data_IF_919543495114
#
_entry.id   IF_919543495114
#
_cell.length_a   1.000
_cell.length_b   1.000
_cell.length_c   1.000
_cell.angle_alpha   90.00
_cell.angle_beta   90.00
_cell.angle_gamma   90.00
#
_symmetry.space_group_name_H-M   'P 1'
#
loop_
_entity.id
_entity.type
_entity.pdbx_description
1 polymer ?
#
# COMPACT_ATOMS: atom_id res chain seq x y z
N UNK A 1 9.69 -17.41 -3.99
CA UNK A 1 9.57 -16.34 -3.18
C UNK A 1 11.02 -16.32 -2.15
N UNK A 2 11.56 -15.11 -1.43
CA UNK A 2 13.09 -15.41 -0.61
C UNK A 2 12.58 -14.72 0.19
N UNK A 3 11.78 -15.43 1.42
CA UNK A 3 11.20 -14.52 2.34
C UNK A 3 12.53 -15.32 3.69
N UNK A 4 12.52 -14.14 4.14
CA UNK A 4 14.04 -14.03 5.60
C UNK A 4 13.31 -13.94 7.03
N UNK A 5 12.80 -14.91 7.92
CA UNK A 5 12.38 -14.26 8.85
C UNK A 5 13.36 -14.55 10.56
N UNK A 6 13.45 -14.16 11.62
CA UNK A 6 14.26 -14.08 12.59
C UNK A 6 13.22 -13.96 13.76
N UNK A 7 13.33 -15.63 14.31
CA UNK A 7 12.51 -15.74 15.45
C UNK A 7 12.93 -16.71 16.36
N UNK A 8 12.66 -17.00 17.70
CA UNK A 8 12.34 -17.32 18.76
C UNK A 8 11.60 -18.86 19.01
N UNK A 9 12.12 -20.08 19.28
CA UNK A 9 11.06 -20.79 19.78
C UNK A 9 11.69 -21.58 20.91
N UNK A 10 10.55 -22.06 21.88
CA UNK A 10 10.51 -22.58 23.19
C UNK A 10 10.12 -24.16 23.19
N UNK A 11 11.18 -25.26 22.99
CA UNK A 11 9.95 -26.75 23.39
C UNK A 11 10.90 -27.52 24.37
N UNK A 12 9.80 -28.73 24.98
CA UNK A 12 10.18 -29.94 25.70
C UNK A 12 10.24 -30.90 25.25
N UNK A 13 10.83 -31.78 26.12
CA UNK A 13 10.63 -33.26 25.64
C UNK A 13 9.09 -34.06 26.05
N UNK A 14 8.20 -33.95 25.18
CA UNK A 14 6.67 -34.51 26.16
C UNK A 14 6.83 -36.01 26.26
N UNK A 15 7.53 -36.45 24.94
CA UNK A 15 7.45 -38.14 24.88
C UNK A 15 9.08 -38.44 24.16
N UNK A 16 9.37 -39.24 25.50
CA UNK A 16 10.70 -39.51 25.79
C UNK A 16 10.86 -40.64 24.52
N UNK A 17 10.06 -41.66 24.55
CA UNK A 17 9.80 -42.84 23.86
C UNK A 17 9.97 -42.41 22.38
N UNK A 18 8.73 -41.69 22.01
CA UNK A 18 9.20 -41.28 20.57
C UNK A 18 10.34 -40.19 20.26
N UNK A 19 10.90 -39.14 21.16
CA UNK A 19 12.34 -38.74 20.62
C UNK A 19 13.08 -39.76 20.69
N UNK A 20 13.34 -40.62 21.65
CA UNK A 20 14.38 -42.10 21.02
C UNK A 20 14.10 -42.40 19.85
N UNK A 21 13.19 -42.59 19.55
CA UNK A 21 13.05 -43.56 18.69
C UNK A 21 13.13 -42.88 16.73
N UNK A 22 12.88 -41.78 17.17
CA UNK A 22 12.20 -41.14 15.88
C UNK A 22 13.70 -39.63 15.78
N UNK A 23 14.59 -39.29 16.94
CA UNK A 23 15.28 -38.75 17.01
C UNK A 23 16.98 -38.78 17.64
N UNK A 24 17.22 -39.46 18.63
CA UNK A 24 18.48 -39.54 18.75
C UNK A 24 19.23 -41.13 18.58
N UNK A 25 18.01 -42.30 18.52
CA UNK A 25 17.81 -43.40 17.94
C UNK A 25 19.16 -43.66 18.75
N UNK A 26 20.00 -44.66 18.22
CA UNK A 26 20.91 -45.22 18.61
C UNK A 26 22.58 -44.43 18.75
N UNK A 27 22.36 -43.25 18.87
CA UNK A 27 23.37 -42.18 19.03
C UNK A 27 23.74 -42.90 20.50
N UNK A 28 25.25 -42.58 21.16
CA UNK A 28 25.58 -42.53 21.94
C UNK A 28 25.23 -41.40 23.14
N UNK A 29 25.69 -40.16 22.48
CA UNK A 29 24.81 -38.85 22.73
C UNK A 29 24.25 -38.16 21.38
N UNK A 30 23.03 -37.32 21.47
CA UNK A 30 22.76 -36.19 20.78
C UNK A 30 22.61 -35.07 21.72
N UNK A 31 22.89 -34.13 21.07
CA UNK A 31 23.31 -32.57 21.70
C UNK A 31 22.25 -31.86 20.77
N UNK A 32 22.16 -30.54 21.69
CA UNK A 32 21.18 -29.74 21.60
C UNK A 32 21.44 -28.93 20.07
N UNK A 33 22.86 -28.66 19.61
CA UNK A 33 23.20 -28.17 18.87
C UNK A 33 22.77 -29.18 17.19
N UNK A 34 23.03 -30.99 17.31
CA UNK A 34 22.43 -31.66 16.54
C UNK A 34 20.86 -31.29 16.02
N UNK A 35 19.80 -31.11 17.35
CA UNK A 35 18.34 -31.09 17.05
C UNK A 35 18.23 -29.52 16.64
N UNK A 36 18.82 -28.46 17.54
CA UNK A 36 18.42 -27.12 16.63
C UNK A 36 18.64 -27.27 14.74
N UNK A 37 19.56 -28.06 14.60
CA UNK A 37 19.80 -27.31 13.53
C UNK A 37 18.41 -28.53 12.60
N UNK A 38 18.09 -29.34 12.96
CA UNK A 38 17.00 -30.54 12.23
C UNK A 38 15.64 -29.62 12.63
N UNK A 39 15.73 -29.06 13.52
CA UNK A 39 14.09 -28.41 14.03
C UNK A 39 14.21 -26.97 13.17
N UNK A 40 15.32 -26.19 12.76
CA UNK A 40 15.51 -25.11 11.76
C UNK A 40 14.99 -25.99 10.86
N UNK A 41 15.76 -26.84 9.93
CA UNK A 41 15.30 -26.91 8.95
C UNK A 41 13.87 -27.79 8.30
N UNK A 42 12.95 -28.07 9.90
CA UNK A 42 11.45 -28.26 9.79
C UNK A 42 10.93 -27.03 9.73
N UNK A 43 11.46 -26.01 10.31
CA UNK A 43 10.35 -24.68 10.50
C UNK A 43 10.39 -23.88 9.39
N UNK A 44 11.58 -24.07 9.07
CA UNK A 44 11.78 -23.64 7.24
C UNK A 44 10.71 -24.37 6.12
N UNK A 45 10.65 -25.84 6.23
CA UNK A 45 10.00 -26.72 5.12
C UNK A 45 8.77 -26.28 5.45
N UNK A 46 8.43 -25.55 6.40
CA UNK A 46 6.59 -25.88 6.93
C UNK A 46 6.41 -24.11 6.93
N UNK A 47 7.17 -23.41 6.75
CA UNK A 47 6.77 -21.74 6.38
C UNK A 47 5.76 -22.17 5.28
N UNK A 48 5.77 -22.48 4.10
CA UNK A 48 5.20 -22.21 3.23
C UNK A 48 3.51 -22.99 3.25
N UNK A 49 3.66 -24.04 4.18
CA UNK A 49 2.67 -24.73 4.45
C UNK A 49 1.69 -23.94 5.46
N UNK A 50 2.52 -23.26 6.49
CA UNK A 50 1.51 -22.40 7.44
C UNK A 50 0.70 -21.15 6.77
N UNK A 51 1.60 -20.63 5.63
CA UNK A 51 1.38 -19.41 5.00
C UNK A 51 -0.02 -19.75 4.22
N UNK A 52 -0.36 -20.99 3.53
CA UNK A 52 -1.05 -21.65 2.76
C UNK A 52 -2.35 -21.87 3.78
N UNK A 53 -2.10 -22.58 4.33
CA UNK A 53 -3.23 -22.72 5.83
C UNK A 53 -3.41 -21.84 6.28
N UNK A 54 -3.20 -21.05 6.90
CA UNK A 54 -3.67 -19.52 7.34
C UNK A 54 -4.86 -19.16 6.43
N UNK A 55 -4.95 -19.20 5.17
CA UNK A 55 -5.90 -18.49 4.29
C UNK A 55 -6.16 -17.27 4.57
N UNK A 56 -5.31 -16.40 4.61
CA UNK A 56 -4.39 -15.19 4.57
C UNK A 56 -3.97 -14.39 3.73
N UNK A 57 -3.76 -13.41 3.03
CA UNK A 57 -2.78 -13.16 2.10
C UNK A 57 -1.57 -13.17 2.85
N UNK A 58 0.07 -13.34 2.35
CA UNK A 58 0.93 -13.63 3.05
C UNK A 58 1.27 -11.91 3.43
N UNK A 59 0.99 -10.77 2.93
CA UNK A 59 0.94 -9.41 2.68
C UNK A 59 -0.04 -9.19 4.30
N UNK A 60 -0.66 -9.77 4.71
CA UNK A 60 -1.28 -9.46 5.82
C UNK A 60 -0.97 -10.29 7.14
N UNK A 61 0.02 -11.20 7.03
CA UNK A 61 0.67 -12.12 7.71
C UNK A 61 1.81 -11.47 8.07
N UNK A 62 2.62 -10.91 7.29
CA UNK A 62 3.67 -9.77 7.37
C UNK A 62 3.65 -8.79 7.61
N UNK A 63 2.63 -8.27 7.56
CA UNK A 63 2.28 -7.00 8.27
C UNK A 63 1.80 -7.51 10.02
N UNK A 64 1.31 -8.74 10.25
CA UNK A 64 0.70 -8.78 11.74
C UNK A 64 1.86 -9.86 12.02
N UNK A 65 3.14 -9.57 12.76
CA UNK A 65 4.19 -10.85 13.01
C UNK A 65 3.63 -11.70 13.82
N UNK A 66 2.12 -11.12 15.20
CA UNK A 66 1.75 -12.42 15.83
C UNK A 66 0.75 -13.38 15.26
N UNK A 67 0.35 -12.48 14.32
CA UNK A 67 -0.57 -14.06 13.53
C UNK A 67 0.21 -14.47 12.57
N UNK A 68 1.04 -14.27 12.19
CA UNK A 68 2.13 -15.21 11.21
C UNK A 68 3.03 -16.02 12.52
N UNK A 69 3.18 -15.88 13.62
CA UNK A 69 3.92 -16.90 14.63
C UNK A 69 2.99 -18.10 14.95
N UNK A 70 1.71 -17.34 15.49
CA UNK A 70 0.61 -18.08 15.42
C UNK A 70 0.50 -19.36 14.79
N UNK A 71 0.31 -19.00 13.51
CA UNK A 71 0.14 -19.74 11.94
C UNK A 71 0.81 -20.74 12.09
N UNK A 72 2.46 -20.28 11.98
CA UNK A 72 3.41 -21.32 12.58
C UNK A 72 3.18 -21.98 13.18
N UNK A 73 3.42 -21.82 14.68
CA UNK A 73 3.10 -22.75 15.52
C UNK A 73 1.91 -23.57 15.91
N UNK A 74 0.97 -22.93 15.07
CA UNK A 74 -0.24 -24.11 15.02
C UNK A 74 0.32 -25.10 13.72
N UNK A 75 0.89 -25.14 13.13
CA UNK A 75 1.26 -25.43 11.76
C UNK A 75 2.34 -26.90 12.21
N UNK A 76 3.38 -26.05 13.12
CA UNK A 76 4.34 -27.00 13.57
C UNK A 76 3.84 -28.10 14.53
N UNK A 77 3.47 -27.01 15.59
CA UNK A 77 2.57 -28.38 16.86
C UNK A 77 2.90 -29.90 16.25
N UNK A 78 2.13 -30.32 14.94
CA UNK A 78 1.98 -31.57 15.06
C UNK A 78 3.30 -32.44 14.22
N UNK A 79 4.08 -31.32 13.39
CA UNK A 79 5.25 -32.32 13.58
C UNK A 79 6.33 -32.40 14.52
N UNK A 80 6.30 -31.59 15.30
CA UNK A 80 7.16 -31.89 16.84
C UNK A 80 6.83 -33.01 17.45
N UNK A 81 5.62 -32.97 17.47
CA UNK A 81 4.37 -34.04 18.30
C UNK A 81 5.17 -35.59 17.73
N UNK A 82 5.40 -35.96 16.63
CA UNK A 82 6.03 -36.56 15.89
C UNK A 82 7.30 -37.29 16.01
N UNK A 83 8.01 -35.78 16.32
CA UNK A 83 9.52 -36.07 17.12
C UNK A 83 9.76 -36.26 18.68
N UNK A 84 8.11 -36.41 19.20
CA UNK A 84 8.73 -36.19 21.02
C UNK A 84 8.80 -35.30 21.34
N UNK A 85 8.18 -34.20 20.79
CA UNK A 85 9.01 -32.72 21.47
C UNK A 85 7.34 -31.83 21.40
N UNK A 86 7.18 -30.98 22.41
CA UNK A 86 5.63 -30.44 22.42
C UNK A 86 6.26 -29.11 22.19
N UNK A 87 5.75 -28.18 21.47
CA UNK A 87 6.21 -26.93 21.24
C UNK A 87 5.64 -25.24 22.43
N UNK A 88 6.17 -24.85 23.27
CA UNK A 88 5.99 -24.32 24.41
C UNK A 88 5.46 -22.55 23.87
N UNK A 89 6.56 -22.47 22.83
CA UNK A 89 6.16 -20.94 22.14
C UNK A 89 6.89 -20.99 20.84
N UNK A 90 6.40 -20.30 20.46
CA UNK A 90 7.22 -19.07 19.01
C UNK A 90 6.82 -18.32 18.92
N UNK A 91 8.08 -17.20 19.06
CA UNK A 91 7.73 -15.71 18.26
C UNK A 91 8.77 -15.39 17.07
N UNK A 92 8.17 -14.70 16.40
CA UNK A 92 8.94 -13.88 15.45
C UNK A 92 9.35 -12.52 15.81
N UNK A 93 10.51 -11.98 15.51
CA UNK A 93 11.09 -10.87 15.93
C UNK A 93 11.09 -10.28 14.93
N UNK A 94 11.64 -10.96 13.32
CA UNK A 94 11.17 -9.73 12.26
C UNK A 94 10.87 -10.54 10.90
N UNK A 95 10.48 -10.14 10.06
CA UNK A 95 10.41 -10.77 8.79
C UNK A 95 10.72 -9.85 7.75
N UNK A 96 11.78 -10.29 6.78
CA UNK A 96 12.55 -9.07 5.33
C UNK A 96 11.42 -9.61 4.59
N UNK A 97 10.49 -8.78 3.76
CA UNK A 97 10.05 -9.19 2.81
C UNK A 97 11.35 -8.58 1.89
N UNK A 98 11.26 -9.58 0.26
CA UNK A 98 11.76 -8.58 -0.78
C UNK A 98 11.01 -7.71 -1.29
N UNK A 99 11.65 -6.51 -2.03
CA UNK A 99 11.53 -5.23 -2.27
C UNK A 99 10.20 -5.36 -3.33
N UNK A 100 10.20 -6.47 -3.99
CA UNK A 100 8.57 -6.77 -5.10
C UNK A 100 8.04 -6.27 -4.20
N UNK A 101 7.74 -7.30 -2.90
CA UNK A 101 6.45 -7.69 -2.24
C UNK A 101 6.43 -6.36 -1.24
N UNK A 102 7.02 -5.79 -0.85
CA UNK A 102 7.27 -4.47 -0.23
C UNK A 102 6.84 -3.49 -1.08
N UNK A 103 6.77 -2.93 -1.97
CA UNK A 103 6.08 -2.44 -3.19
C UNK A 103 4.81 -2.95 -3.49
N UNK A 104 4.38 -3.91 -3.37
CA UNK A 104 3.19 -4.47 -3.61
C UNK A 104 2.35 -3.84 -2.04
N UNK A 105 3.33 -4.31 -1.28
CA UNK A 105 2.35 -4.03 0.25
C UNK A 105 2.38 -2.53 0.13
N UNK A 106 3.00 -1.34 0.13
CA UNK A 106 3.03 -0.03 -0.23
C UNK A 106 1.83 0.78 -1.28
N UNK A 107 2.03 -0.21 -2.20
CA UNK A 107 0.88 -0.05 -3.27
C UNK A 107 -1.13 -0.28 -2.41
N UNK A 108 -1.30 -1.42 -1.72
CA UNK A 108 -2.27 -2.26 -1.22
C UNK A 108 -2.65 -0.99 0.06
N UNK A 109 -1.26 -0.57 0.97
CA UNK A 109 -2.07 0.61 1.66
C UNK A 109 -1.91 1.70 1.23
N UNK A 110 -1.51 2.25 0.43
CA UNK A 110 -1.72 3.40 -0.56
C UNK A 110 -3.25 3.22 -1.16
N UNK A 111 -3.37 2.45 -1.23
CA UNK A 111 -4.92 2.04 -1.89
C UNK A 111 -6.32 1.90 -0.83
N UNK A 112 -5.70 1.40 0.44
CA UNK A 112 -6.54 1.09 1.06
C UNK A 112 -6.59 2.48 2.18
N UNK A 113 -5.69 3.43 2.33
CA UNK A 113 -5.75 4.70 3.12
C UNK A 113 -6.78 5.27 1.57
N UNK A 114 -7.04 5.02 0.31
CA UNK A 114 -7.65 5.93 -0.69
C UNK A 114 -8.62 4.73 -0.79
N UNK A 115 -9.29 4.53 0.37
CA UNK A 115 -10.66 3.56 0.60
C UNK A 115 -11.96 4.83 0.91
N UNK A 116 -12.46 4.59 -0.33
CA UNK A 116 -13.79 5.46 -0.84
C UNK A 116 -14.26 6.90 -1.57
N UNK A 117 -12.34 7.38 -1.52
CA UNK A 117 -12.05 8.56 -2.79
C UNK A 117 -11.64 8.37 -4.05
N UNK A 118 -12.18 7.93 -5.05
CA UNK A 118 -11.90 7.89 -6.14
C UNK A 118 -10.88 9.20 -6.92
N UNK A 119 -11.18 10.09 -6.56
CA UNK A 119 -10.37 11.05 -6.75
C UNK A 119 -9.13 11.17 -6.26
N UNK A 120 -8.59 10.26 -5.05
CA UNK A 120 -7.25 10.11 -4.12
C UNK A 120 -6.56 9.00 -5.27
N UNK A 121 -7.34 8.24 -5.84
CA UNK A 121 -6.83 6.91 -6.63
C UNK A 121 -6.63 7.71 -7.83
N UNK A 122 -7.01 8.92 -8.71
CA UNK A 122 -6.57 9.04 -9.77
C UNK A 122 -5.36 9.93 -10.00
N UNK A 123 -5.28 11.11 -8.38
CA UNK A 123 -4.11 11.59 -8.01
C UNK A 123 -2.92 10.91 -7.67
N UNK A 124 -3.30 9.67 -7.36
CA UNK A 124 -1.72 8.79 -6.78
C UNK A 124 -1.18 7.83 -8.16
N UNK A 125 -2.23 7.54 -8.79
CA UNK A 125 -2.03 7.00 -10.24
C UNK A 125 -1.15 8.37 -10.97
N UNK A 126 -2.15 9.35 -10.86
CA UNK A 126 -1.24 10.48 -12.04
C UNK A 126 0.59 10.92 -10.69
N UNK A 127 0.15 10.96 -9.32
CA UNK A 127 1.41 11.16 -9.06
C UNK A 127 2.99 9.87 -8.85
N UNK A 128 1.93 8.52 -8.99
CA UNK A 128 3.45 7.51 -9.75
C UNK A 128 3.46 7.51 -11.02
N UNK A 129 2.73 7.73 -12.24
CA UNK A 129 3.21 8.17 -13.14
C UNK A 129 4.26 9.19 -13.38
N UNK A 130 4.36 10.31 -12.62
CA UNK A 130 5.30 11.63 -13.21
C UNK A 130 6.11 11.46 -12.84
N UNK A 131 6.82 10.56 -12.08
CA UNK A 131 8.09 10.25 -11.72
C UNK A 131 8.50 9.40 -12.64
N UNK A 132 8.26 8.46 -13.08
CA UNK A 132 8.16 7.69 -13.74
C UNK A 132 8.67 8.36 -15.99
N UNK A 133 7.50 9.15 -16.16
CA UNK A 133 7.85 9.84 -16.79
C UNK A 133 8.86 10.53 -16.92
N UNK A 134 9.42 11.23 -16.09
CA UNK A 134 10.40 12.43 -15.77
C UNK A 134 11.71 11.49 -15.82
N UNK A 135 11.58 10.07 -15.29
CA UNK A 135 12.73 8.95 -15.54
C UNK A 135 13.10 8.97 -17.09
N UNK A 136 11.81 8.49 -17.71
CA UNK A 136 11.71 8.43 -19.15
C UNK A 136 12.15 9.26 -20.23
N UNK A 137 12.34 10.48 -19.65
CA UNK A 137 12.17 12.06 -20.20
C UNK A 137 13.65 12.43 -19.90
N UNK A 138 14.03 11.89 -18.67
CA UNK A 138 15.76 12.22 -18.37
C UNK A 138 16.69 11.21 -19.14
N UNK A 139 16.17 10.65 -19.84
CA UNK A 139 17.07 9.63 -21.00
C UNK A 139 17.04 10.33 -22.14
N UNK A 140 17.77 11.47 -22.13
CA UNK A 140 18.12 11.46 -23.55
C UNK A 140 17.54 11.60 -25.09
N UNK A 141 16.66 12.71 -25.47
CA UNK A 141 16.43 13.09 -26.49
C UNK A 141 16.48 12.31 -28.11
N UNK A 142 15.45 13.27 -28.63
CA UNK A 142 15.37 12.83 -30.11
C UNK A 142 14.18 12.28 -30.99
N UNK A 143 13.48 13.49 -31.06
CA UNK A 143 12.48 13.13 -31.88
C UNK A 143 11.13 12.25 -31.52
N UNK A 144 11.00 11.04 -30.98
CA UNK A 144 10.01 10.63 -30.93
C UNK A 144 8.86 10.84 -29.61
N UNK A 145 8.79 12.14 -29.52
CA UNK A 145 7.69 12.78 -28.60
C UNK A 145 6.64 13.14 -29.01
N UNK A 146 6.59 13.75 -30.24
CA UNK A 146 5.39 14.22 -31.27
C UNK A 146 4.38 13.46 -31.30
N UNK A 147 4.81 12.14 -31.86
CA UNK A 147 3.66 11.28 -31.75
C UNK A 147 2.96 10.85 -30.96
N UNK A 148 3.35 10.09 -29.39
CA UNK A 148 3.01 9.76 -28.30
C UNK A 148 2.04 10.87 -27.58
N UNK A 149 2.79 12.22 -27.55
CA UNK A 149 2.17 13.19 -26.65
C UNK A 149 0.95 13.74 -27.10
N UNK A 150 0.84 13.73 -28.45
CA UNK A 150 -0.73 13.97 -28.81
C UNK A 150 -1.53 13.13 -28.68
N UNK A 151 -1.15 11.70 -28.54
CA UNK A 151 -1.76 10.39 -28.53
C UNK A 151 -2.40 10.82 -26.87
N UNK A 152 -1.54 10.74 -26.13
CA UNK A 152 -1.82 10.86 -24.63
C UNK A 152 -2.19 11.83 -24.38
N UNK A 153 -1.91 13.34 -25.18
CA UNK A 153 -2.58 14.70 -24.97
C UNK A 153 -4.28 14.49 -25.41
N UNK A 154 -4.30 13.75 -26.25
CA UNK A 154 -5.82 13.79 -26.75
C UNK A 154 -6.86 13.02 -26.07
N UNK A 155 -6.59 11.72 -25.36
CA UNK A 155 -6.95 10.99 -24.84
C UNK A 155 -7.10 11.95 -23.31
N UNK A 156 -6.32 12.32 -22.43
CA UNK A 156 -6.51 13.21 -21.42
C UNK A 156 -7.66 14.41 -21.37
N UNK A 157 -7.20 15.25 -22.80
CA UNK A 157 -7.78 16.36 -23.13
C UNK A 157 -9.72 16.13 -23.30
N UNK A 158 -9.80 14.51 -23.97
CA UNK A 158 -11.18 13.85 -23.82
C UNK A 158 -11.85 13.59 -22.68
N UNK A 159 -11.24 13.23 -21.86
CA UNK A 159 -11.61 12.80 -20.25
C UNK A 159 -11.22 13.80 -19.91
N UNK A 160 -10.96 15.07 -19.94
CA UNK A 160 -10.98 16.40 -19.15
C UNK A 160 -12.39 17.27 -19.60
N UNK A 161 -12.90 17.38 -20.67
CA UNK A 161 -13.71 17.52 -21.70
C UNK A 161 -15.03 17.05 -21.66
N UNK A 162 -15.17 15.68 -21.04
CA UNK A 162 -16.04 14.70 -20.96
C UNK A 162 -16.42 15.42 -19.33
N UNK A 163 -15.62 15.39 -18.34
CA UNK A 163 -15.68 16.22 -16.92
C UNK A 163 -16.38 17.05 -16.97
N UNK A 164 -15.34 18.40 -17.83
CA UNK A 164 -15.93 19.31 -17.86
C UNK A 164 -17.69 19.57 -18.67
N UNK A 165 -17.99 18.83 -19.37
CA UNK A 165 -19.11 19.03 -19.93
C UNK A 165 -20.40 17.90 -19.12
N UNK A 166 -19.82 17.05 -18.07
CA UNK A 166 -20.40 16.30 -17.52
C UNK A 166 -21.10 17.62 -16.37
N UNK A 167 -20.21 18.13 -16.03
CA UNK A 167 -20.51 19.41 -14.78
C UNK A 167 -21.29 20.28 -15.36
N UNK A 168 -21.24 20.79 -16.74
CA UNK A 168 -21.98 21.71 -17.61
C UNK A 168 -23.91 21.35 -17.70
N UNK A 169 -24.23 19.66 -18.33
CA UNK A 169 -24.76 19.54 -18.60
C UNK A 169 -25.63 18.09 -17.99
N UNK A 170 -25.53 18.25 -16.65
CA UNK A 170 -26.49 17.76 -15.29
C UNK A 170 -26.61 18.34 -14.51
N UNK A 171 -27.84 19.43 -14.91
CA UNK A 171 -28.66 20.01 -13.62
C UNK A 171 -30.24 20.30 -14.03
N UNK A 172 -30.46 19.55 -14.66
CA UNK A 172 -31.98 19.29 -14.73
C UNK A 172 -32.64 18.20 -13.93
N UNK A 173 -33.74 18.16 -12.69
CA UNK A 173 -34.68 17.48 -12.43
C UNK A 173 -34.14 16.44 -11.20
N UNK A 174 -34.79 16.61 -10.04
CA UNK A 174 -35.23 16.27 -8.89
C UNK A 174 -34.25 15.72 -7.92
N UNK A 175 -33.48 16.26 -7.06
CA UNK A 175 -33.61 15.86 -6.14
C UNK A 175 -34.50 17.00 -4.90
N UNK A 176 -35.47 15.80 -3.90
CA UNK A 176 -36.17 16.60 -2.93
C UNK A 176 -34.90 16.52 -1.92
N UNK A 177 -34.55 17.56 -1.03
CA UNK A 177 -33.78 18.01 0.03
C UNK A 177 -35.05 19.11 0.30
N UNK A 178 -34.84 19.22 1.67
CA UNK A 178 -36.26 20.11 2.40
C UNK A 178 -34.62 21.57 2.48
N UNK A 179 -35.86 22.96 2.29
CA UNK A 179 -35.50 24.14 3.12
C UNK A 179 -34.28 24.57 2.56
N UNK A 180 -34.33 25.35 1.34
CA UNK A 180 -32.94 26.63 1.65
C UNK A 180 -33.07 27.70 2.54
N UNK A 181 -31.91 27.81 2.97
CA UNK A 181 -31.81 29.38 3.49
C UNK A 181 -31.17 30.53 2.16
N UNK A 182 -31.15 31.65 2.30
CA UNK A 182 -31.03 31.80 0.89
C UNK A 182 -29.21 32.53 1.13
N UNK A 183 -28.77 32.71 -0.55
CA UNK A 183 -27.19 32.93 -1.05
C UNK A 183 -27.12 34.11 -0.57
N UNK A 184 -25.71 33.66 0.33
CA UNK A 184 -24.17 34.96 0.30
C UNK A 184 -23.33 34.29 -0.10
N UNK A 185 -22.82 35.31 -0.51
CA UNK A 185 -21.36 34.93 -1.03
C UNK A 185 -20.63 34.52 -0.17
N UNK A 186 -19.84 33.65 0.22
CA UNK A 186 -19.15 32.78 1.76
C UNK A 186 -17.72 34.03 1.18
N UNK A 187 -17.41 34.65 1.93
CA UNK A 187 -15.99 35.38 2.35
C UNK A 187 -14.95 34.12 1.71
N UNK A 188 -15.15 32.79 2.10
CA UNK A 188 -14.02 31.80 1.99
C UNK A 188 -14.31 31.21 0.33
N UNK A 189 -15.18 31.48 -0.31
CA UNK A 189 -14.92 30.57 -1.74
C UNK A 189 -14.26 32.20 -2.34
N UNK A 190 -14.15 33.23 -1.99
CA UNK A 190 -13.47 34.71 -2.63
C UNK A 190 -12.01 34.59 -2.58
N UNK A 191 -12.19 34.43 -1.26
CA UNK A 191 -10.58 33.78 -0.61
C UNK A 191 -10.29 32.36 -1.69
N UNK A 192 -10.59 31.15 -1.58
CA UNK A 192 -10.12 30.46 -2.74
C UNK A 192 -10.11 30.51 -4.06
N UNK A 193 -11.08 31.72 -4.38
CA UNK A 193 -10.63 32.47 -5.57
C UNK A 193 -9.00 33.21 -6.16
N UNK A 194 -9.02 33.88 -4.76
CA UNK A 194 -7.61 34.23 -4.62
C UNK A 194 -6.27 33.99 -4.68
N UNK A 195 -6.49 32.40 -4.05
CA UNK A 195 -5.13 31.52 -3.87
C UNK A 195 -4.91 31.24 -5.04
N UNK A 196 -6.17 30.70 -5.98
CA UNK A 196 -6.15 30.08 -7.01
C UNK A 196 -5.28 31.12 -8.29
N UNK A 197 -5.80 32.45 -8.20
CA UNK A 197 -5.09 33.15 -8.85
C UNK A 197 -3.83 33.72 -8.90
N UNK A 198 -3.25 33.57 -7.31
CA UNK A 198 -1.91 34.11 -7.33
C UNK A 198 -0.95 32.64 -7.56
N UNK A 199 -1.72 31.40 -7.64
CA UNK A 199 -0.67 30.63 -7.92
C UNK A 199 -0.63 30.36 -10.07
N UNK A 200 -1.51 31.14 -10.00
CA UNK A 200 -1.39 30.88 -11.59
C UNK A 200 -1.00 32.27 -12.13
N UNK A 201 -0.65 33.64 -10.99
CA UNK A 201 0.69 34.17 -11.29
C UNK A 201 2.18 34.03 -10.94
N UNK A 202 1.48 33.13 -10.07
CA UNK A 202 3.13 32.48 -9.48
C UNK A 202 3.93 31.63 -10.79
N UNK A 203 2.74 30.90 -11.63
CA UNK A 203 2.88 30.07 -12.53
C UNK A 203 3.31 30.84 -13.96
N UNK A 204 3.49 32.02 -13.89
CA UNK A 204 3.58 32.81 -14.93
C UNK A 204 2.54 32.60 -16.33
N UNK A 205 1.53 32.23 -16.10
CA UNK A 205 0.22 32.19 -16.66
C UNK A 205 -0.80 33.27 -17.08
N UNK A 206 -0.36 34.26 -15.46
CA UNK A 206 -1.24 35.47 -15.61
C UNK A 206 -0.25 36.51 -15.27
N UNK A 207 -0.54 38.04 -16.08
CA UNK A 207 0.21 39.00 -15.64
C UNK A 207 -0.19 39.75 -14.44
N UNK A 208 0.95 40.63 -13.74
CA UNK A 208 0.37 41.61 -12.54
C UNK A 208 -0.54 42.46 -12.59
N UNK A 209 -0.89 42.23 -13.98
CA UNK A 209 -1.92 43.29 -14.31
C UNK A 209 -3.25 42.91 -14.13
N UNK A 210 -3.17 41.93 -14.76
CA UNK A 210 -4.57 41.28 -14.56
C UNK A 210 -4.99 40.35 -13.26
N UNK A 211 -3.84 39.70 -12.32
CA UNK A 211 -4.22 39.34 -11.20
C UNK A 211 -4.88 40.60 -10.47
N UNK A 212 -3.77 41.91 -10.61
CA UNK A 212 -4.53 43.18 -9.55
C UNK A 212 -5.99 43.35 -9.94
N UNK A 213 -6.43 43.50 -11.81
CA UNK A 213 -8.29 43.63 -11.73
C UNK A 213 -8.89 42.81 -11.20
N UNK A 214 -8.13 41.44 -11.18
CA UNK A 214 -9.32 40.51 -10.66
C UNK A 214 -9.36 40.61 -9.17
N UNK A 215 -8.11 40.41 -8.74
CA UNK A 215 -8.22 41.07 -6.91
C UNK A 215 -9.50 41.97 -6.50
N UNK A 216 -9.44 43.13 -7.29
CA UNK A 216 -9.78 44.28 -6.57
C UNK A 216 -11.59 44.14 -6.89
N UNK A 217 -11.73 43.52 -8.05
CA UNK A 217 -13.24 43.28 -7.99
C UNK A 217 -13.61 41.81 -7.31
N UNK A 218 -12.86 41.35 -7.00
CA UNK A 218 -13.37 40.23 -5.80
C UNK A 218 -13.68 40.64 -4.49
N UNK A 219 -12.77 41.88 -4.12
CA UNK A 219 -12.86 42.51 -2.84
C UNK A 219 -13.90 43.56 -3.00
N UNK A 220 -14.33 43.80 -4.13
CA UNK A 220 -15.49 44.80 -3.89
C UNK A 220 -16.91 43.84 -3.89
N UNK A 221 -16.84 42.45 -4.01
CA UNK A 221 -18.24 41.67 -4.00
C UNK A 221 -17.71 40.95 -2.27
N UNK A 222 -17.01 41.29 -1.68
CA UNK A 222 -16.89 41.04 -0.41
C UNK A 222 -17.11 42.21 1.01
N UNK A 223 -17.81 43.40 0.68
CA UNK A 223 -17.83 44.40 1.01
C UNK A 223 -19.45 44.61 0.50
#
# INVERSE_FOLDING_TARGET
MRLRAFGNYAYRIADPKAFHINVSGTRDSYTTADLDGQLRGLVLQNISNAIAASGLPFLDLAANQSMFAEALARQLQPEFAKLGLQLDGFTVQSVSLPEELQKILDQKIGMGMVGNDMGKFMQYQTAQAIPKLAETAGAGGGIAGDAMGLGAGVALGQVLAQNLQAGLQGGAAAATTPAAAPVGVKPEEVMATLEKLAELQSKGILTQQEFDAKKAELLKKLV
#
